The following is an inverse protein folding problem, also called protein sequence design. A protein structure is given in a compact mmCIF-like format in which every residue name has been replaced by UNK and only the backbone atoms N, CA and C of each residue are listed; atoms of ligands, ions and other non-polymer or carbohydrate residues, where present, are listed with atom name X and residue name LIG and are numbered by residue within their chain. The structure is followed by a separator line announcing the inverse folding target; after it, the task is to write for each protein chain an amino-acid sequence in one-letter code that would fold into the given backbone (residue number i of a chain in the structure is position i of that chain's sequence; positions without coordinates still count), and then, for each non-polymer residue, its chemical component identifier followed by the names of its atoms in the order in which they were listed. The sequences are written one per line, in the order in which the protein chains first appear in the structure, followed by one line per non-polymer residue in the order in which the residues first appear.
data_IF_963068670808
#
_entry.id   IF_963068670808
#
_cell.length_a   1.000
_cell.length_b   1.000
_cell.length_c   1.000
_cell.angle_alpha   90.00
_cell.angle_beta   90.00
_cell.angle_gamma   90.00
#
_symmetry.space_group_name_H-M   'P 1'
#
loop_
_entity.id
_entity.type
_entity.pdbx_description
1 polymer ?
#
# COMPACT_ATOMS: atom_id res chain seq x y z
N UNK A 1 -21.26 -25.80 14.07
CA UNK A 1 -21.37 -24.36 13.78
C UNK A 1 -19.51 -24.14 14.19
N UNK A 2 -18.88 -24.61 13.09
CA UNK A 2 -17.08 -23.97 13.44
C UNK A 2 -17.10 -23.23 14.78
N UNK A 3 -16.10 -23.65 15.33
CA UNK A 3 -15.65 -22.32 16.33
C UNK A 3 -14.26 -21.08 15.63
N UNK A 4 -15.04 -20.27 15.43
CA UNK A 4 -14.24 -19.39 14.77
C UNK A 4 -12.86 -19.00 15.69
N UNK A 5 -11.67 -19.41 16.01
CA UNK A 5 -10.50 -18.84 16.86
C UNK A 5 -10.62 -17.37 16.83
N UNK A 6 -10.97 -16.46 17.82
CA UNK A 6 -10.64 -15.20 17.58
C UNK A 6 -8.51 -15.13 17.18
N UNK A 7 -8.94 -14.62 16.20
CA UNK A 7 -7.49 -13.95 15.48
C UNK A 7 -6.55 -13.40 16.67
N UNK A 8 -5.40 -14.01 16.58
CA UNK A 8 -4.57 -13.92 17.62
C UNK A 8 -3.93 -12.54 17.13
N UNK A 9 -3.31 -11.63 17.84
CA UNK A 9 -2.78 -10.41 17.50
C UNK A 9 -1.63 -10.13 16.34
N UNK A 10 -0.90 -11.08 15.93
CA UNK A 10 -0.32 -11.77 14.93
C UNK A 10 -1.50 -11.59 13.68
N UNK A 11 -2.11 -12.26 13.73
CA UNK A 11 -3.23 -12.09 12.83
C UNK A 11 -4.09 -11.07 12.39
N UNK A 12 -4.34 -10.46 13.01
CA UNK A 12 -5.18 -9.26 13.08
C UNK A 12 -4.10 -7.68 12.60
N UNK A 13 -2.77 -8.33 13.25
CA UNK A 13 -1.87 -7.59 12.39
C UNK A 13 -1.34 -7.60 10.88
N UNK A 14 -1.45 -9.02 10.67
CA UNK A 14 -0.94 -9.19 9.23
C UNK A 14 -2.25 -9.11 8.19
N UNK A 15 -3.79 -8.99 8.67
CA UNK A 15 -4.63 -8.14 7.89
C UNK A 15 -4.51 -7.49 7.65
N UNK A 16 -4.48 -6.56 9.19
CA UNK A 16 -4.36 -4.93 8.58
C UNK A 16 -3.53 -4.02 7.67
N UNK A 17 -2.40 -5.29 8.10
CA UNK A 17 -1.55 -4.66 7.05
C UNK A 17 -1.39 -5.01 5.70
N UNK A 18 -2.37 -6.37 5.17
CA UNK A 18 -2.56 -6.50 4.02
C UNK A 18 -3.78 -5.68 3.13
N UNK A 19 -4.64 -4.68 4.46
CA UNK A 19 -5.84 -3.97 4.15
C UNK A 19 -5.06 -2.64 3.41
N UNK A 20 -4.42 -2.22 4.12
CA UNK A 20 -3.39 -1.10 4.11
C UNK A 20 -2.78 -1.37 2.73
N UNK A 21 -1.85 -2.30 2.23
CA UNK A 21 -1.46 -2.46 0.92
C UNK A 21 -2.63 -2.63 0.02
N UNK A 22 -3.59 -3.35 0.16
CA UNK A 22 -4.49 -3.02 -1.00
C UNK A 22 -4.92 -1.75 -1.27
N UNK A 23 -5.21 -0.62 -0.69
CA UNK A 23 -5.90 0.86 -0.28
C UNK A 23 -4.31 1.17 -1.66
N UNK A 24 -3.76 0.99 -1.12
CA UNK A 24 -2.13 1.60 -1.84
C UNK A 24 -2.08 0.87 -3.07
N UNK A 25 -2.27 0.10 -3.47
CA UNK A 25 -2.03 -0.55 -4.49
C UNK A 25 -3.15 0.30 -5.85
N UNK A 26 -4.92 0.24 -5.21
CA UNK A 26 -5.82 0.84 -5.86
C UNK A 26 -5.24 2.53 -5.96
N UNK A 27 -4.53 3.29 -5.71
CA UNK A 27 -4.18 4.25 -5.18
C UNK A 27 -3.09 4.73 -5.93
N UNK A 28 -2.03 3.63 -6.29
CA UNK A 28 -0.94 3.69 -6.97
C UNK A 28 -1.66 3.21 -8.72
N UNK A 29 -2.51 2.67 -8.80
CA UNK A 29 -3.23 2.75 -10.22
C UNK A 29 -3.93 3.78 -10.64
N UNK A 30 -4.53 4.47 -9.63
CA UNK A 30 -5.31 5.85 -9.49
C UNK A 30 -4.01 6.54 -10.01
N UNK A 31 -2.95 7.31 -9.47
CA UNK A 31 -2.06 8.05 -9.61
C UNK A 31 -1.80 7.86 -10.83
N UNK A 32 -1.33 6.85 -11.11
CA UNK A 32 -1.06 6.75 -12.83
C UNK A 32 -2.20 7.03 -13.52
N UNK A 33 -3.02 7.20 -13.39
CA UNK A 33 -4.25 7.54 -14.37
C UNK A 33 -4.85 9.07 -14.36
N UNK A 34 -4.49 9.34 -13.03
CA UNK A 34 -4.78 10.98 -12.89
C UNK A 34 -3.66 11.90 -13.56
N UNK A 35 -2.67 11.86 -13.36
CA UNK A 35 -1.62 12.27 -13.41
C UNK A 35 -0.05 12.12 -14.25
N UNK A 36 -1.03 11.07 -15.46
CA UNK A 36 -0.25 10.37 -16.51
C UNK A 36 1.49 9.96 -16.43
N UNK A 37 1.96 10.38 -15.26
CA UNK A 37 3.17 10.14 -14.49
C UNK A 37 3.57 8.53 -15.02
N UNK A 38 4.80 8.35 -15.76
CA UNK A 38 4.66 6.89 -16.06
C UNK A 38 5.18 6.22 -14.53
N UNK A 39 5.21 4.79 -14.50
CA UNK A 39 6.26 4.15 -13.07
C UNK A 39 7.61 4.34 -12.97
N UNK A 40 8.04 4.43 -14.51
CA UNK A 40 9.37 4.50 -13.99
C UNK A 40 10.22 5.97 -13.83
N UNK A 41 9.67 7.33 -13.63
CA UNK A 41 9.47 8.15 -12.89
C UNK A 41 9.41 8.29 -11.72
N UNK A 42 8.45 7.29 -11.50
CA UNK A 42 8.22 7.49 -9.90
C UNK A 42 8.67 6.39 -9.16
N UNK A 43 9.41 5.07 -10.07
CA UNK A 43 10.06 4.68 -9.32
C UNK A 43 12.00 4.84 -9.12
N UNK A 44 12.41 5.77 -10.34
CA UNK A 44 13.39 6.61 -10.03
C UNK A 44 13.35 7.86 -8.65
N UNK A 45 12.30 8.39 -8.46
CA UNK A 45 12.12 9.10 -7.08
C UNK A 45 12.04 8.50 -6.08
N UNK A 46 11.67 7.40 -5.93
CA UNK A 46 11.73 6.10 -4.65
C UNK A 46 12.85 5.94 -4.72
N UNK A 47 13.83 5.54 -5.38
CA UNK A 47 14.65 4.54 -5.61
C UNK A 47 14.38 3.00 -5.51
N UNK A 48 13.56 2.43 -6.23
CA UNK A 48 12.85 1.38 -6.04
C UNK A 48 12.94 0.95 -7.74
N UNK A 49 12.93 -0.47 -7.79
CA UNK A 49 13.19 -1.09 -8.80
C UNK A 49 11.12 -1.35 -9.71
N UNK A 50 11.52 -1.28 -10.94
CA UNK A 50 10.02 -1.12 -11.98
C UNK A 50 9.56 -2.51 -11.25
N UNK A 51 9.54 -3.32 -11.22
CA UNK A 51 9.21 -4.66 -10.56
C UNK A 51 8.85 -4.53 -9.42
N UNK A 52 9.36 -3.95 -8.27
CA UNK A 52 8.98 -3.43 -7.01
C UNK A 52 7.57 -3.01 -7.46
N UNK A 53 6.97 -1.80 -8.12
CA UNK A 53 5.97 -1.19 -8.42
C UNK A 53 4.77 -2.41 -8.92
N UNK A 54 5.14 -2.86 -9.91
CA UNK A 54 4.17 -3.63 -10.38
C UNK A 54 3.83 -5.00 -9.32
N UNK A 55 4.86 -5.44 -8.86
CA UNK A 55 4.34 -6.42 -7.43
C UNK A 55 3.41 -5.71 -6.78
N UNK A 56 3.76 -4.30 -5.88
CA UNK A 56 2.58 -3.82 -5.03
C UNK A 56 1.48 -3.32 -5.70
N UNK A 57 1.38 -3.26 -7.12
CA UNK A 57 0.14 -3.61 -7.92
C UNK A 57 -1.11 -4.94 -7.92
N UNK A 58 -0.14 -5.78 -8.21
CA UNK A 58 -0.45 -7.32 -8.20
C UNK A 58 -0.56 -7.65 -7.52
N UNK A 59 0.34 -7.46 -6.06
CA UNK A 59 -0.31 -8.62 -4.85
C UNK A 59 0.65 -7.25 -3.63
N UNK A 60 -0.75 -6.65 -2.87
CA UNK A 60 -0.10 -5.78 -2.09
C UNK A 60 0.04 -7.10 -0.92
N UNK A 61 0.18 -8.10 -1.21
CA UNK A 61 0.78 -8.43 0.32
C UNK A 61 2.16 -8.51 0.85
N UNK A 62 3.05 -8.25 0.19
CA UNK A 62 4.76 -7.88 -0.26
C UNK A 62 5.19 -6.53 0.42
N UNK A 63 4.20 -5.56 0.52
CA UNK A 63 5.02 -4.40 0.87
C UNK A 63 5.35 -4.34 2.13
N UNK A 64 6.30 -3.86 2.56
CA UNK A 64 6.31 -3.38 4.16
C UNK A 64 6.34 -1.84 4.55
N UNK A 65 5.46 -1.72 5.93
CA UNK A 65 5.20 -0.45 6.66
C UNK A 65 5.96 0.45 5.55
N UNK A 66 7.07 0.54 5.80
CA UNK A 66 8.11 1.71 5.58
C UNK A 66 7.96 2.47 4.44
N UNK A 67 7.80 1.40 3.44
CA UNK A 67 7.72 1.11 1.74
C UNK A 67 6.17 1.62 1.82
N UNK A 68 5.37 1.58 2.09
CA UNK A 68 3.96 1.93 2.48
C UNK A 68 4.08 3.57 2.56
N UNK A 69 4.43 3.71 3.99
CA UNK A 69 4.87 5.43 3.95
C UNK A 69 5.59 6.26 2.65
N UNK A 70 6.49 5.56 2.41
CA UNK A 70 7.46 6.02 1.51
C UNK A 70 6.36 6.73 -0.11
N UNK A 71 5.91 5.47 -0.42
CA UNK A 71 4.76 5.20 -1.08
C UNK A 71 3.66 6.41 -1.56
N UNK A 72 3.00 6.11 -0.41
CA UNK A 72 1.81 7.08 -0.07
C UNK A 72 2.64 8.72 -0.07
N UNK A 73 3.22 8.88 0.43
CA UNK A 73 3.89 10.74 -0.01
C UNK A 73 4.33 10.68 -0.88
N UNK A 74 5.22 9.72 -1.68
CA UNK A 74 5.16 10.29 -3.14
C UNK A 74 4.12 10.11 -3.83
N UNK A 75 2.93 9.56 -4.35
CA UNK A 75 1.67 9.42 -4.89
C UNK A 75 0.84 10.79 -4.46
N UNK A 76 1.01 11.67 -3.07
CA UNK A 76 -0.31 12.39 -2.21
C UNK A 76 -1.36 11.43 -2.40
N UNK A 77 -1.27 10.53 -1.81
CA UNK A 77 -2.51 9.55 -1.37
C UNK A 77 -3.33 10.73 -1.04
N UNK A 78 -4.96 10.51 -1.19
CA UNK A 78 -6.11 11.32 -0.74
C UNK A 78 -5.98 11.18 0.69
N UNK A 79 -6.77 12.25 1.61
CA UNK A 79 -6.86 12.03 2.97
C UNK A 79 -7.67 10.74 3.26
N UNK A 80 -8.78 10.34 2.37
CA UNK A 80 -9.65 9.13 3.02
C UNK A 80 -8.49 7.98 2.82
N UNK A 81 -7.74 8.04 2.11
CA UNK A 81 -6.89 6.63 1.60
C UNK A 81 -5.66 6.64 2.31
N UNK A 82 -5.08 7.81 3.21
CA UNK A 82 -4.34 8.57 3.98
C UNK A 82 -4.66 7.51 4.94
N UNK A 83 -5.91 8.25 5.53
CA UNK A 83 -6.62 7.28 6.30
C UNK A 83 -6.92 5.24 6.77
N UNK A 84 -7.62 5.54 5.60
CA UNK A 84 -7.43 3.66 5.46
C UNK A 84 -6.08 3.08 5.53
N UNK A 85 -5.02 3.12 5.07
CA UNK A 85 -3.35 2.70 5.38
C UNK A 85 -3.56 3.02 6.33
N UNK A 86 -4.15 3.61 7.36
CA UNK A 86 -3.77 3.99 9.01
C UNK A 86 -2.63 4.69 9.34
N UNK A 87 -2.67 5.94 8.52
CA UNK A 87 -1.68 7.00 8.85
C UNK A 87 -1.59 8.09 10.01
N UNK A 88 -2.72 7.54 10.84
CA UNK A 88 -2.34 8.58 12.38
C UNK A 88 -1.68 7.41 13.43
N UNK A 89 -1.76 6.29 12.63
CA UNK A 89 -0.33 4.95 13.72
C UNK A 89 0.68 5.94 13.75
N UNK A 90 1.57 6.78 14.64
CA UNK A 90 2.50 6.82 15.18
C UNK A 90 3.46 5.87 16.38
#
# INVERSE_FOLDING_TARGET
MPKIRPLTSEGREAEQTKKCNEVLAVALRRHRVDTGIQDQVLCKSLGISRNAIINYKRDPGVMTLDMARKVSHAIKVSPEDWLAIGGYKV
#
